data_IF_956129782344
#
_entry.id   IF_956129782344
#
_cell.length_a   1.000
_cell.length_b   1.000
_cell.length_c   1.000
_cell.angle_alpha   90.00
_cell.angle_beta   90.00
_cell.angle_gamma   90.00
#
_symmetry.space_group_name_H-M   'P 1'
#
loop_
_entity.id
_entity.type
_entity.pdbx_description
1 polymer ?
#
# COMPACT_ATOMS: atom_id res chain seq x y z
N UNK A 1 10.73 -20.72 3.39
CA UNK A 1 10.36 -19.71 3.71
C UNK A 1 11.62 -18.36 3.89
N UNK A 2 12.13 -18.36 2.07
CA UNK A 2 12.59 -17.05 1.80
C UNK A 2 12.20 -16.06 1.08
N UNK A 3 11.27 -16.10 0.72
CA UNK A 3 10.66 -15.00 -0.01
C UNK A 3 10.22 -13.91 1.19
N UNK A 4 9.46 -14.06 2.16
CA UNK A 4 9.11 -12.96 3.25
C UNK A 4 10.89 -12.25 3.54
N UNK A 5 11.43 -12.77 3.76
CA UNK A 5 12.65 -11.95 4.36
C UNK A 5 13.23 -11.39 3.28
N UNK A 6 13.23 -11.24 1.63
CA UNK A 6 13.83 -10.75 1.41
C UNK A 6 12.90 -9.00 1.02
N UNK A 7 11.64 -9.30 1.22
CA UNK A 7 10.77 -8.07 1.35
C UNK A 7 10.76 -7.35 2.44
N UNK A 8 11.58 -7.85 3.56
CA UNK A 8 11.25 -7.02 5.03
C UNK A 8 12.06 -6.61 4.79
N UNK A 9 13.26 -6.76 4.07
CA UNK A 9 14.95 -6.29 3.75
C UNK A 9 14.83 -5.20 3.16
N UNK A 10 13.72 -4.55 2.70
CA UNK A 10 13.81 -3.53 1.41
C UNK A 10 12.58 -2.62 2.08
N UNK A 11 12.51 -2.46 3.10
CA UNK A 11 11.51 -1.74 4.08
C UNK A 11 12.47 -0.47 4.20
N UNK A 12 13.63 -0.14 3.99
CA UNK A 12 14.53 0.80 4.02
C UNK A 12 13.87 1.40 2.92
N UNK A 13 14.24 1.23 1.71
CA UNK A 13 13.71 1.73 0.55
C UNK A 13 12.14 2.67 0.50
N UNK A 14 11.52 2.26 0.91
CA UNK A 14 10.13 2.99 1.38
C UNK A 14 10.05 4.31 2.09
N UNK A 15 11.05 3.91 3.17
CA UNK A 15 11.39 5.51 4.19
C UNK A 15 12.11 6.53 3.23
N UNK A 16 13.13 6.01 2.34
CA UNK A 16 13.84 6.99 1.60
C UNK A 16 12.94 7.47 0.56
N UNK A 17 12.21 7.10 0.07
CA UNK A 17 11.12 7.32 -0.96
C UNK A 17 9.82 8.71 -0.10
N UNK A 18 9.40 8.47 0.81
CA UNK A 18 8.88 9.23 1.41
C UNK A 18 9.87 10.61 1.68
N UNK A 19 10.89 10.40 2.43
CA UNK A 19 12.25 10.99 2.98
C UNK A 19 11.96 12.29 1.36
N UNK A 20 12.31 11.39 0.41
CA UNK A 20 13.15 12.30 -0.93
C UNK A 20 11.41 12.66 -0.94
N UNK A 21 9.91 12.47 -1.59
CA UNK A 21 9.06 13.42 -1.21
C UNK A 21 8.38 14.60 -0.79
N UNK A 22 9.06 14.03 1.02
CA UNK A 22 9.27 15.34 1.54
C UNK A 22 10.25 16.66 1.16
N UNK A 23 11.36 16.10 0.82
CA UNK A 23 12.53 17.03 0.47
C UNK A 23 12.06 17.47 -0.85
N UNK A 24 11.76 17.28 -2.14
CA UNK A 24 10.99 17.69 -2.60
C UNK A 24 9.84 18.52 -3.23
N UNK A 25 9.12 18.65 -1.50
CA UNK A 25 8.33 19.22 -1.29
C UNK A 25 6.76 19.03 -2.08
N UNK A 26 7.00 17.86 -2.62
CA UNK A 26 5.93 16.40 -2.75
C UNK A 26 5.03 16.16 -2.02
N UNK A 27 4.63 16.53 -0.83
CA UNK A 27 3.92 15.55 0.31
C UNK A 27 2.20 15.29 0.20
N UNK A 28 2.46 15.96 -1.03
CA UNK A 28 0.72 16.15 -1.71
C UNK A 28 0.51 14.66 -2.26
N UNK A 29 1.69 13.38 -3.04
CA UNK A 29 1.62 12.61 -3.20
C UNK A 29 1.42 11.17 -2.33
N UNK A 30 2.16 11.73 -1.26
CA UNK A 30 1.92 11.21 -0.02
C UNK A 30 0.42 10.07 0.32
N UNK A 31 -0.88 10.98 0.54
CA UNK A 31 -1.80 10.53 0.27
C UNK A 31 -2.82 9.85 -0.79
N UNK A 32 -2.03 10.60 -1.86
CA UNK A 32 -2.42 9.28 -3.11
C UNK A 32 -2.13 8.12 -3.26
N UNK A 33 -0.39 7.86 -3.14
CA UNK A 33 -0.15 6.67 -2.74
C UNK A 33 -0.77 5.51 -2.14
N UNK A 34 -0.84 6.61 -0.40
CA UNK A 34 -2.10 5.79 0.51
C UNK A 34 -2.68 5.18 0.13
N UNK A 35 -3.67 5.59 -0.74
CA UNK A 35 -4.72 5.44 -1.43
C UNK A 35 -5.15 4.29 -2.26
N UNK A 36 -4.23 4.53 -3.39
CA UNK A 36 -3.64 2.99 -3.76
C UNK A 36 -3.13 2.32 -3.39
N UNK A 37 -2.35 2.09 -2.10
CA UNK A 37 -1.75 0.92 -1.58
C UNK A 37 -3.02 0.28 -0.67
N UNK A 38 -4.21 0.88 -0.32
CA UNK A 38 -5.20 0.51 0.34
C UNK A 38 -6.38 -0.25 -0.85
N UNK A 39 -6.66 0.50 -1.59
CA UNK A 39 -6.75 -0.36 -2.78
C UNK A 39 -6.20 -1.32 -3.15
N UNK A 40 -4.99 -1.28 -3.40
CA UNK A 40 -4.17 -2.97 -3.77
C UNK A 40 -4.48 -3.93 -2.45
N UNK A 41 -4.35 -3.71 -1.10
CA UNK A 41 -4.73 -4.19 -0.35
C UNK A 41 -6.13 -4.75 -0.20
N UNK A 42 -7.20 -3.88 -0.42
CA UNK A 42 -8.40 -4.35 -0.53
C UNK A 42 -8.49 -6.04 -1.44
N UNK A 43 -8.20 -5.08 -2.61
CA UNK A 43 -8.36 -6.38 -3.51
C UNK A 43 -7.78 -7.78 -3.87
N UNK A 44 -6.58 -7.56 -2.41
CA UNK A 44 -6.09 -8.86 -2.01
C UNK A 44 -7.18 -9.61 -1.46
N UNK A 45 -7.48 -8.62 -0.47
CA UNK A 45 -8.63 -9.16 0.65
C UNK A 45 -10.02 -9.70 0.03
N UNK A 46 -10.29 -8.85 -1.38
CA UNK A 46 -11.56 -8.55 -1.90
C UNK A 46 -11.85 -10.25 -1.90
N UNK A 47 -10.65 -10.71 -2.34
CA UNK A 47 -10.63 -12.18 -2.79
C UNK A 47 -10.70 -13.44 -2.22
N UNK A 48 -10.91 -13.23 -0.33
CA UNK A 48 -11.52 -13.90 0.71
C UNK A 48 -13.35 -13.97 0.74
N UNK A 49 -13.67 -14.94 0.18
CA UNK A 49 -15.55 -15.09 0.38
C UNK A 49 -16.27 -14.09 1.30
N UNK A 50 -15.91 -13.78 2.70
CA UNK A 50 -16.14 -13.36 3.58
C UNK A 50 -16.10 -11.86 3.43
N UNK A 51 -15.06 -11.07 2.62
CA UNK A 51 -15.25 -9.73 2.50
C UNK A 51 -15.85 -9.42 1.18
N UNK A 52 -16.37 -9.78 -0.01
CA UNK A 52 -16.58 -9.55 -0.90
C UNK A 52 -18.04 -8.96 -0.67
N UNK A 53 -18.57 -9.25 0.00
CA UNK A 53 -20.10 -8.75 -0.03
C UNK A 53 -20.14 -7.22 0.47
N UNK A 54 -19.14 -6.58 1.79
CA UNK A 54 -19.09 -5.24 2.08
C UNK A 54 -18.39 -4.50 0.61
N UNK A 55 -17.42 -5.28 -0.35
CA UNK A 55 -16.82 -4.45 -1.39
C UNK A 55 -18.05 -3.91 -2.35
N UNK A 56 -19.39 -4.87 -2.46
CA UNK A 56 -20.35 -4.36 -3.16
C UNK A 56 -21.18 -3.18 -2.98
N UNK A 57 -20.72 -3.00 -1.27
CA UNK A 57 -21.50 -2.28 -0.35
C UNK A 57 -20.70 -0.67 -1.00
N UNK A 58 -19.68 -0.78 -1.01
CA UNK A 58 -18.90 1.42 -1.34
C UNK A 58 -19.29 1.83 -2.62
N UNK A 59 -19.59 0.72 -3.82
CA UNK A 59 -19.75 1.13 -5.16
C UNK A 59 -21.30 1.02 -5.67
#
# INVERSE_FOLDING_TARGET
>A
MRFFKSFFSRGSEARDLIEFLWKAKLWFLIPFVAVLLLFGFLLIFAQATGVAPFIYTLF
#
